data_IF_573439301373
#
_entry.id   IF_573439301373
#
_cell.length_a   1.000
_cell.length_b   1.000
_cell.length_c   1.000
_cell.angle_alpha   90.00
_cell.angle_beta   90.00
_cell.angle_gamma   90.00
#
_symmetry.space_group_name_H-M   'P 1'
#
loop_
_entity.id
_entity.type
_entity.pdbx_description
1 polymer ?
#
# COMPACT_ATOMS: atom_id res chain seq x y z
N UNK A 1 39.06 -38.31 -42.30
CA UNK A 1 37.34 -39.08 -41.55
C UNK A 1 38.04 -38.40 -40.69
N UNK A 2 36.14 -38.03 -40.37
CA UNK A 2 35.90 -37.60 -38.84
C UNK A 2 35.91 -35.90 -38.65
N UNK A 3 35.17 -35.02 -39.32
CA UNK A 3 34.25 -34.54 -37.97
C UNK A 3 34.00 -33.74 -37.18
N UNK A 4 34.36 -32.51 -36.83
CA UNK A 4 34.10 -31.28 -35.74
C UNK A 4 33.21 -30.48 -36.25
N UNK A 5 32.53 -30.13 -35.45
CA UNK A 5 31.03 -29.15 -35.14
C UNK A 5 31.22 -27.45 -35.52
N UNK A 6 30.78 -27.07 -36.24
CA UNK A 6 30.28 -25.97 -35.74
C UNK A 6 29.87 -25.19 -33.96
N UNK A 7 29.80 -23.93 -33.93
CA UNK A 7 28.57 -23.35 -33.49
C UNK A 7 28.94 -21.69 -33.49
N UNK A 8 27.90 -21.77 -34.22
CA UNK A 8 27.70 -20.27 -35.18
C UNK A 8 27.13 -18.77 -34.34
N UNK A 9 28.22 -17.95 -34.62
CA UNK A 9 27.45 -16.52 -34.09
C UNK A 9 27.13 -15.78 -35.46
N UNK A 10 25.65 -14.85 -35.36
CA UNK A 10 24.90 -15.10 -36.88
C UNK A 10 25.67 -13.30 -36.74
N UNK A 11 25.41 -12.63 -37.84
CA UNK A 11 25.69 -10.98 -37.67
C UNK A 11 24.20 -10.52 -38.05
N UNK A 12 23.91 -9.40 -37.80
CA UNK A 12 22.67 -8.53 -37.74
C UNK A 12 21.78 -8.40 -38.73
N UNK A 13 20.84 -8.45 -39.26
CA UNK A 13 20.16 -8.13 -40.36
C UNK A 13 19.38 -6.78 -40.46
N UNK A 14 20.03 -5.90 -41.15
CA UNK A 14 19.92 -4.24 -41.66
C UNK A 14 18.82 -4.16 -42.79
N UNK A 15 17.64 -4.53 -42.60
CA UNK A 15 16.45 -3.99 -43.52
C UNK A 15 16.51 -2.76 -43.74
N UNK A 16 17.08 -2.52 -45.12
CA UNK A 16 16.68 -1.22 -45.76
C UNK A 16 15.47 -0.39 -45.91
N UNK A 17 15.53 0.90 -45.39
CA UNK A 17 14.46 1.79 -45.38
C UNK A 17 13.91 2.07 -46.93
N UNK A 18 14.09 2.08 -48.04
CA UNK A 18 13.31 1.74 -48.83
C UNK A 18 12.01 1.07 -49.37
N UNK A 19 11.68 -0.75 -48.65
CA UNK A 19 11.28 -1.27 -48.87
C UNK A 19 10.06 -0.73 -47.99
N UNK A 20 10.09 -0.23 -47.15
CA UNK A 20 9.06 0.11 -46.13
C UNK A 20 7.64 1.22 -47.08
N UNK A 21 8.03 2.34 -47.76
CA UNK A 21 7.58 3.29 -48.05
C UNK A 21 6.26 2.45 -49.65
N UNK A 22 7.41 1.87 -50.38
CA UNK A 22 6.02 0.88 -51.21
C UNK A 22 4.97 -0.10 -50.81
N UNK A 23 5.46 -0.73 -49.66
CA UNK A 23 3.93 -1.27 -49.11
C UNK A 23 3.05 -0.63 -48.23
N UNK A 24 3.56 0.41 -48.10
CA UNK A 24 2.68 1.37 -47.20
C UNK A 24 1.12 2.42 -48.23
N UNK A 25 2.34 2.48 -49.23
CA UNK A 25 1.67 3.31 -50.91
C UNK A 25 0.52 2.06 -51.25
N UNK A 26 0.85 0.56 -51.36
CA UNK A 26 0.13 -0.02 -51.96
C UNK A 26 -1.16 -0.61 -50.97
N UNK A 27 -0.53 -0.21 -49.85
CA UNK A 27 -2.15 -0.78 -48.67
C UNK A 27 -2.99 0.30 -49.09
N UNK A 28 -2.43 1.65 -49.00
CA UNK A 28 -2.98 2.71 -48.60
C UNK A 28 -4.32 2.94 -50.07
N UNK A 29 -3.80 2.59 -51.52
CA UNK A 29 -4.66 2.47 -52.96
C UNK A 29 -5.95 1.60 -52.53
N UNK A 30 -5.38 0.65 -51.57
CA UNK A 30 -6.82 -0.78 -51.81
C UNK A 30 -7.94 -0.81 -50.82
N UNK A 31 -7.44 0.86 -49.78
CA UNK A 31 -8.77 1.23 -49.30
C UNK A 31 -9.63 2.21 -49.88
N UNK A 32 -10.16 1.96 -51.13
CA UNK A 32 -11.61 3.05 -51.37
C UNK A 32 -12.63 2.74 -50.15
N UNK A 33 -13.09 3.40 -49.65
CA UNK A 33 -14.48 3.85 -48.76
C UNK A 33 -15.47 3.86 -49.91
N UNK A 34 -16.58 3.01 -49.70
CA UNK A 34 -17.67 3.90 -50.48
C UNK A 34 -18.44 4.08 -49.48
N UNK A 35 -18.48 5.73 -50.43
CA UNK A 35 -19.97 6.10 -48.94
C UNK A 35 -21.31 5.60 -49.96
N UNK A 36 -21.86 5.15 -49.06
CA UNK A 36 -23.24 5.01 -48.68
C UNK A 36 -23.75 4.52 -47.53
N UNK A 37 -24.97 5.39 -46.98
CA UNK A 37 -25.54 5.39 -45.77
C UNK A 37 -26.64 4.88 -45.61
N UNK A 38 -26.80 3.80 -44.13
CA UNK A 38 -27.83 3.24 -44.41
C UNK A 38 -27.57 3.03 -42.51
N UNK A 39 -28.80 3.58 -41.84
CA UNK A 39 -29.21 3.88 -40.84
C UNK A 39 -29.63 2.54 -39.77
N UNK A 40 -28.56 2.25 -39.60
CA UNK A 40 -29.01 1.34 -37.76
C UNK A 40 -27.53 0.75 -37.68
N UNK A 41 -26.38 1.12 -37.30
CA UNK A 41 -24.88 0.70 -36.72
C UNK A 41 -25.08 1.20 -35.12
N UNK A 42 -24.73 0.27 -33.82
CA UNK A 42 -24.78 0.84 -32.69
C UNK A 42 -23.57 2.17 -32.95
N UNK A 43 -24.32 3.17 -32.52
CA UNK A 43 -22.95 4.74 -32.23
C UNK A 43 -21.98 4.42 -30.81
N UNK A 44 -20.74 4.37 -31.36
CA UNK A 44 -19.59 4.02 -30.96
C UNK A 44 -19.20 4.99 -30.11
N UNK A 45 -19.54 5.26 -28.81
CA UNK A 45 -19.67 6.45 -27.51
C UNK A 45 -18.29 7.02 -27.90
N UNK A 46 -18.85 8.30 -28.51
CA UNK A 46 -17.57 9.21 -28.88
C UNK A 46 -17.44 9.68 -26.55
N UNK A 47 -16.06 9.60 -26.47
CA UNK A 47 -15.45 9.70 -25.08
C UNK A 47 -15.87 11.52 -25.84
N UNK A 48 -16.70 12.53 -24.81
CA UNK A 48 -16.90 13.95 -24.59
C UNK A 48 -15.84 14.24 -23.96
N UNK A 49 -14.88 14.67 -24.83
CA UNK A 49 -13.61 15.16 -24.21
C UNK A 49 -14.28 16.50 -23.21
N UNK A 50 -14.66 16.31 -22.28
CA UNK A 50 -14.99 17.43 -21.50
C UNK A 50 -13.47 18.93 -21.76
N UNK A 51 -14.75 20.06 -21.27
CA UNK A 51 -14.17 21.01 -21.88
C UNK A 51 -13.03 21.32 -20.53
N UNK A 52 -11.31 21.16 -21.04
CA UNK A 52 -10.34 21.66 -19.80
C UNK A 52 -10.64 23.27 -19.20
N UNK A 53 -11.43 22.97 -17.68
CA UNK A 53 -11.45 23.63 -16.87
C UNK A 53 -9.72 23.59 -16.41
N UNK A 54 -9.69 24.80 -16.30
CA UNK A 54 -7.91 24.91 -15.43
C UNK A 54 -8.23 24.43 -14.31
N UNK A 55 -8.37 23.45 -13.67
CA UNK A 55 -8.17 22.86 -12.59
C UNK A 55 -6.81 23.09 -11.81
N UNK A 56 -6.06 24.56 -11.81
CA UNK A 56 -4.45 24.71 -10.94
C UNK A 56 -4.42 24.38 -9.56
N UNK A 57 -5.60 23.96 -9.43
CA UNK A 57 -5.43 23.26 -7.78
C UNK A 57 -4.40 22.38 -7.50
N UNK A 58 -4.14 21.84 -6.27
CA UNK A 58 -3.90 20.42 -5.91
C UNK A 58 -4.86 19.36 -5.87
N UNK A 59 -4.59 18.23 -6.23
CA UNK A 59 -6.06 16.88 -5.92
C UNK A 59 -5.39 15.82 -5.27
N UNK A 60 -5.97 15.80 -4.67
CA UNK A 60 -6.08 14.50 -3.84
C UNK A 60 -6.46 13.29 -4.29
N UNK A 61 -5.98 12.17 -4.25
CA UNK A 61 -6.01 10.68 -4.95
C UNK A 61 -6.30 9.88 -2.95
N UNK A 62 -6.97 8.83 -3.44
CA UNK A 62 -6.96 8.14 -2.18
C UNK A 62 -7.18 6.59 -3.24
N UNK A 63 -6.22 6.08 -2.45
CA UNK A 63 -5.58 4.81 -3.18
C UNK A 63 -5.57 3.76 -2.23
N UNK A 64 -7.01 2.37 -2.53
CA UNK A 64 -7.11 1.38 -1.38
C UNK A 64 -6.47 0.16 -1.82
N UNK A 65 -6.48 -0.87 -0.89
CA UNK A 65 -6.33 -2.26 -1.91
C UNK A 65 -4.57 -2.44 -1.86
N UNK A 66 -4.03 -1.50 -0.73
CA UNK A 66 -2.30 -1.93 -1.46
C UNK A 66 -1.69 -3.30 -0.79
N UNK A 67 -1.29 -3.85 -1.70
CA UNK A 67 -0.58 -5.27 -0.73
C UNK A 67 0.28 -4.36 0.23
N UNK A 68 0.17 -6.12 1.18
CA UNK A 68 1.46 -5.53 2.21
C UNK A 68 2.72 -5.46 1.63
N UNK A 69 3.36 -4.97 2.45
CA UNK A 69 4.95 -4.84 1.60
C UNK A 69 5.14 -3.88 0.50
N UNK A 70 4.00 -2.73 0.34
CA UNK A 70 3.95 -1.67 -1.03
C UNK A 70 3.83 -0.22 0.27
N UNK A 71 4.87 0.11 0.49
CA UNK A 71 4.67 1.24 1.84
C UNK A 71 5.14 2.58 0.99
N UNK A 72 5.33 3.73 2.10
CA UNK A 72 5.35 4.46 1.52
C UNK A 72 6.65 5.02 0.55
N UNK A 73 7.85 4.36 0.63
CA UNK A 73 8.94 5.07 -0.23
C UNK A 73 8.21 4.59 -1.52
N UNK A 74 7.40 2.77 -1.65
CA UNK A 74 7.42 2.56 -3.02
C UNK A 74 6.66 2.89 -3.67
N UNK A 75 5.50 3.41 -2.57
CA UNK A 75 4.29 4.54 -3.07
C UNK A 75 4.67 5.19 -3.85
N UNK A 76 5.75 6.36 -3.14
CA UNK A 76 6.15 7.48 -3.92
C UNK A 76 6.76 7.67 -4.97
N UNK A 77 7.66 6.34 -5.17
CA UNK A 77 8.63 6.02 -6.34
C UNK A 77 7.13 5.63 -7.49
N UNK A 78 6.75 4.81 -7.47
CA UNK A 78 6.01 4.86 -8.68
C UNK A 78 4.70 5.83 -8.62
N UNK A 79 3.68 6.53 -7.65
CA UNK A 79 2.97 7.88 -8.21
C UNK A 79 3.68 8.75 -8.92
N UNK A 80 5.01 9.18 -8.16
CA UNK A 80 5.79 9.69 -8.61
C UNK A 80 6.13 9.80 -10.57
N UNK A 81 6.03 8.77 -11.25
CA UNK A 81 5.75 8.54 -12.79
C UNK A 81 4.50 9.82 -13.36
N UNK A 82 3.65 9.88 -12.41
CA UNK A 82 2.35 10.73 -13.52
C UNK A 82 2.20 11.94 -13.20
N UNK A 83 3.26 12.74 -11.41
CA UNK A 83 3.55 14.07 -11.44
C UNK A 83 3.80 14.18 -10.35
N UNK A 84 4.07 15.21 -10.12
CA UNK A 84 4.76 15.79 -8.95
C UNK A 84 3.43 15.68 -7.57
N UNK A 85 4.17 15.03 -6.70
CA UNK A 85 3.55 14.57 -5.07
C UNK A 85 3.63 15.75 -4.01
N UNK A 86 2.71 16.53 -3.60
CA UNK A 86 3.26 17.52 -2.42
C UNK A 86 3.27 16.84 -0.85
N UNK A 87 2.23 16.33 -0.90
CA UNK A 87 1.75 15.18 -0.15
C UNK A 87 1.71 13.97 0.04
N UNK A 88 1.91 12.95 0.82
CA UNK A 88 1.21 11.71 0.98
C UNK A 88 1.50 11.36 2.39
N UNK A 89 0.34 10.34 2.66
CA UNK A 89 0.26 9.59 4.24
C UNK A 89 -0.52 8.33 3.27
N UNK A 90 0.26 7.18 3.78
CA UNK A 90 -0.23 6.00 4.38
C UNK A 90 -1.54 5.35 5.19
N UNK A 91 -2.39 5.41 5.44
CA UNK A 91 -2.57 5.30 6.48
C UNK A 91 -2.44 3.90 7.46
N UNK A 92 -2.45 4.29 8.63
CA UNK A 92 -1.69 3.23 9.68
C UNK A 92 -2.74 2.83 10.94
N UNK A 93 -3.02 1.71 11.45
CA UNK A 93 -3.46 1.69 12.89
C UNK A 93 -2.89 2.71 14.40
N UNK A 94 -3.79 2.95 14.81
CA UNK A 94 -2.78 4.23 15.92
C UNK A 94 -2.45 3.01 17.20
N UNK A 95 -2.93 1.74 17.10
CA UNK A 95 -2.45 0.83 18.47
C UNK A 95 -1.13 0.03 17.87
N UNK A 96 -1.46 -0.39 16.87
CA UNK A 96 -0.11 -1.39 16.66
C UNK A 96 0.48 -0.79 15.15
N UNK A 97 0.58 -0.10 14.19
CA UNK A 97 1.66 0.90 13.87
C UNK A 97 1.05 0.66 12.07
N UNK A 98 0.78 -0.87 12.11
CA UNK A 98 0.58 -1.97 11.14
C UNK A 98 -0.31 -1.06 9.99
N UNK A 99 0.05 -1.11 8.72
CA UNK A 99 -0.15 -0.01 7.13
C UNK A 99 -2.42 -0.80 7.07
N UNK A 100 -3.02 -0.11 7.24
CA UNK A 100 -4.75 -0.44 7.09
C UNK A 100 -4.94 -1.00 5.55
N UNK A 101 -3.88 -0.51 4.64
CA UNK A 101 -3.83 -0.99 3.33
C UNK A 101 -4.63 0.33 2.53
N UNK A 102 -4.51 1.27 2.70
CA UNK A 102 -5.04 2.66 2.24
C UNK A 102 -3.63 3.82 2.31
N UNK A 103 -4.05 4.58 1.24
CA UNK A 103 -3.10 5.56 1.66
C UNK A 103 -4.00 6.99 0.56
N UNK A 104 -3.43 8.49 0.96
CA UNK A 104 -4.20 9.62 0.47
C UNK A 104 -2.95 10.45 -0.32
N UNK A 105 -2.79 10.53 -1.51
CA UNK A 105 -2.06 11.12 -2.24
C UNK A 105 -2.27 12.53 -2.96
N UNK A 106 -1.76 13.38 -2.32
CA UNK A 106 -2.10 14.91 -2.72
C UNK A 106 -0.57 15.63 -3.99
N UNK A 107 -1.16 15.33 -5.49
CA UNK A 107 -0.64 15.96 -6.63
C UNK A 107 -1.07 17.54 -6.56
N UNK A 108 0.56 18.00 -6.59
CA UNK A 108 0.06 19.30 -7.08
C UNK A 108 -0.31 20.07 -8.33
N UNK A 109 -1.29 18.86 -8.88
CA UNK A 109 -2.13 19.49 -9.77
C UNK A 109 -3.31 18.56 -9.86
N UNK A 110 -4.65 18.78 -9.88
CA UNK A 110 -5.97 18.12 -9.89
C UNK A 110 -5.97 17.27 -11.17
N UNK A 111 -6.13 17.68 -12.08
CA UNK A 111 -5.87 16.97 -13.37
C UNK A 111 -5.16 15.80 -13.66
N UNK A 112 -3.86 15.89 -12.95
CA UNK A 112 -3.35 14.40 -12.36
C UNK A 112 -4.02 13.45 -11.98
N UNK A 113 -4.20 14.07 -10.75
CA UNK A 113 -5.61 13.12 -9.96
C UNK A 113 -6.65 12.58 -10.46
N UNK A 114 -6.90 13.21 -11.31
CA UNK A 114 -8.15 12.81 -11.68
C UNK A 114 -8.10 11.54 -12.77
N UNK A 115 -6.66 12.04 -13.81
CA UNK A 115 -6.51 10.95 -14.57
C UNK A 115 -6.03 9.50 -14.01
N UNK A 116 -5.23 9.79 -12.99
CA UNK A 116 -4.65 8.23 -11.90
C UNK A 116 -6.09 8.08 -11.31
N UNK A 117 -7.01 8.27 -10.75
CA UNK A 117 -7.64 8.01 -10.48
C UNK A 117 -8.75 6.99 -11.65
N UNK A 118 -8.60 7.14 -12.85
CA UNK A 118 -9.56 7.05 -14.09
C UNK A 118 -8.17 5.66 -14.53
N UNK A 119 -7.40 5.89 -14.24
CA UNK A 119 -6.30 4.94 -15.06
C UNK A 119 -5.79 3.70 -14.24
N UNK A 120 -5.58 4.13 -12.84
CA UNK A 120 -5.34 2.77 -11.64
C UNK A 120 -6.44 2.23 -11.28
N UNK A 121 -7.74 2.29 -11.28
CA UNK A 121 -9.27 2.10 -11.04
C UNK A 121 -9.04 0.76 -11.27
N UNK A 122 -8.98 -0.60 -10.81
CA UNK A 122 -9.16 -1.57 -10.74
C UNK A 122 -7.78 -2.57 -11.31
N UNK A 123 -7.01 -1.56 -11.06
CA UNK A 123 -5.65 -1.98 -11.67
C UNK A 123 -4.61 -3.41 -10.96
N UNK A 124 -4.56 -4.78 -11.70
CA UNK A 124 -4.53 -5.74 -11.06
C UNK A 124 -2.82 -5.44 -10.25
N UNK A 125 -2.60 -5.34 -8.99
CA UNK A 125 -1.35 -4.72 -8.51
C UNK A 125 -1.20 -6.16 -7.06
N UNK A 126 -0.33 -6.91 -7.71
CA UNK A 126 0.15 -8.60 -7.09
C UNK A 126 -1.18 -9.15 -7.16
N UNK A 127 -1.94 -9.56 -5.91
CA UNK A 127 -3.04 -10.51 -5.71
C UNK A 127 -4.07 -9.83 -5.84
N UNK A 128 -4.16 -8.44 -5.90
CA UNK A 128 -5.55 -7.65 -5.42
C UNK A 128 -5.46 -6.26 -6.07
N UNK A 129 -6.66 -5.67 -6.73
CA UNK A 129 -7.42 -4.65 -7.49
C UNK A 129 -7.28 -3.71 -6.43
N UNK A 130 -6.26 -2.72 -6.83
CA UNK A 130 -6.39 -1.54 -6.42
C UNK A 130 -7.59 -0.44 -6.65
N UNK A 131 -7.64 0.04 -5.61
CA UNK A 131 -9.44 1.16 -5.43
C UNK A 131 -8.55 2.63 -5.77
N UNK A 132 -8.39 3.03 -6.79
CA UNK A 132 -8.43 4.65 -7.11
C UNK A 132 -9.51 5.32 -7.20
N UNK A 133 -9.99 6.28 -6.67
CA UNK A 133 -10.86 7.51 -6.10
C UNK A 133 -10.29 9.07 -6.01
N UNK A 134 -10.52 9.97 -7.21
CA UNK A 134 -10.55 11.29 -6.80
C UNK A 134 -11.23 11.49 -5.75
N UNK A 135 -10.89 12.25 -4.69
CA UNK A 135 -11.00 13.13 -3.55
C UNK A 135 -11.05 14.32 -3.62
N UNK A 136 -12.32 15.10 -3.74
CA UNK A 136 -12.68 16.33 -3.98
C UNK A 136 -12.11 16.73 -3.18
N UNK A 137 -11.62 18.06 -2.79
CA UNK A 137 -11.35 19.16 -1.12
C UNK A 137 -12.32 19.27 -0.25
N UNK A 138 -13.10 19.20 -0.42
CA UNK A 138 -14.46 19.13 0.51
C UNK A 138 -14.70 18.02 1.21
N UNK A 139 -14.92 16.86 0.38
CA UNK A 139 -15.01 15.86 1.16
C UNK A 139 -13.63 15.22 2.06
N UNK A 140 -12.55 15.90 1.65
CA UNK A 140 -11.38 15.27 2.45
C UNK A 140 -11.02 15.30 3.70
N UNK A 141 -11.23 14.65 5.21
CA UNK A 141 -11.39 15.42 6.54
C UNK A 141 -10.20 15.74 6.61
N UNK A 142 -10.02 16.91 7.65
CA UNK A 142 -8.79 17.79 7.53
C UNK A 142 -7.53 17.16 8.17
N UNK A 143 -7.73 15.67 9.04
CA UNK A 143 -6.62 15.21 9.40
C UNK A 143 -6.55 14.33 8.37
N UNK A 144 -6.96 13.57 7.36
CA UNK A 144 -6.27 13.00 6.30
C UNK A 144 -5.04 12.99 5.80
N UNK A 145 -4.30 14.32 5.65
CA UNK A 145 -2.73 14.16 5.07
C UNK A 145 -2.06 15.32 6.15
N UNK A 146 -2.51 15.14 7.46
CA UNK A 146 -1.99 15.22 8.56
C UNK A 146 -0.74 14.21 9.03
N UNK A 147 0.21 13.92 9.16
CA UNK A 147 1.15 13.79 9.26
C UNK A 147 1.03 13.60 10.74
N UNK A 148 1.60 12.77 11.94
CA UNK A 148 1.42 12.17 13.39
C UNK A 148 2.75 12.10 13.38
N UNK A 149 3.33 13.36 13.75
CA UNK A 149 5.20 13.28 14.33
C UNK A 149 4.99 12.60 15.37
N UNK A 150 5.28 11.62 15.79
CA UNK A 150 4.46 10.61 16.76
C UNK A 150 5.43 9.42 17.25
N UNK A 151 6.14 9.00 17.77
CA UNK A 151 6.13 7.78 17.95
C UNK A 151 4.28 6.61 18.22
N UNK A 152 4.44 5.48 17.16
CA UNK A 152 3.21 4.99 17.87
C UNK A 152 3.56 4.26 18.97
N UNK A 153 3.29 4.64 19.87
CA UNK A 153 3.25 4.23 21.43
C UNK A 153 2.14 3.72 21.74
N UNK A 154 2.01 2.65 21.38
CA UNK A 154 0.48 2.05 22.05
C UNK A 154 -0.01 2.72 23.28
N UNK A 155 -1.19 2.57 23.53
CA UNK A 155 -1.61 2.90 24.30
C UNK A 155 -1.68 1.74 24.92
N UNK A 156 -1.13 0.98 25.65
CA UNK A 156 -0.95 -0.13 26.72
C UNK A 156 -1.34 0.37 28.12
N UNK A 157 -2.70 1.13 28.35
CA UNK A 157 -3.02 1.01 29.68
C UNK A 157 -2.62 0.00 30.43
N UNK A 158 -2.51 -1.02 30.68
CA UNK A 158 -1.64 -2.14 30.94
C UNK A 158 -0.07 -1.63 31.48
N UNK A 159 0.83 -0.84 30.68
CA UNK A 159 1.96 -0.38 31.02
C UNK A 159 1.99 0.82 32.09
N UNK A 160 0.91 1.85 32.14
CA UNK A 160 0.77 2.86 32.58
C UNK A 160 0.34 2.24 34.16
N UNK A 161 -0.63 1.72 34.35
CA UNK A 161 -1.27 0.83 35.14
C UNK A 161 -0.43 -0.50 35.74
N UNK A 162 0.31 -0.81 35.15
CA UNK A 162 1.32 -1.67 36.17
C UNK A 162 2.52 -1.28 36.47
N UNK A 163 2.96 0.43 35.76
CA UNK A 163 3.87 1.34 36.30
C UNK A 163 4.08 2.24 37.15
N UNK A 164 2.48 1.76 37.51
CA UNK A 164 1.52 3.45 38.40
C UNK A 164 2.60 2.95 40.12
N UNK A 165 3.14 4.02 40.56
CA UNK A 165 3.52 4.00 41.59
C UNK A 165 2.81 3.75 42.60
N UNK A 166 3.08 2.51 43.59
CA UNK A 166 2.27 2.01 44.28
C UNK A 166 2.96 2.04 45.78
N UNK A 167 1.63 2.90 46.72
CA UNK A 167 1.65 2.86 48.51
C UNK A 167 2.50 1.85 49.09
N UNK A 168 3.15 2.05 49.75
CA UNK A 168 4.19 0.95 50.99
C UNK A 168 2.65 -0.10 50.85
N UNK A 169 1.97 0.08 51.64
CA UNK A 169 0.74 -0.82 51.84
C UNK A 169 0.39 -1.67 50.94
N UNK A 170 0.24 -1.03 49.52
CA UNK A 170 0.13 -1.53 48.32
C UNK A 170 0.38 -2.34 47.58
N UNK A 171 2.42 -2.21 47.71
CA UNK A 171 3.34 -2.93 48.15
C UNK A 171 3.49 -4.81 49.13
N UNK A 172 3.27 -4.48 50.36
CA UNK A 172 2.85 -4.78 51.26
C UNK A 172 1.94 -6.43 50.93
N UNK A 173 0.49 -5.49 50.63
CA UNK A 173 -0.52 -6.31 50.09
C UNK A 173 0.15 -7.56 48.88
N UNK A 174 0.59 -6.68 48.00
CA UNK A 174 0.95 -7.90 46.72
C UNK A 174 2.08 -8.99 47.32
N UNK A 175 2.99 -8.32 48.23
CA UNK A 175 3.81 -9.36 48.42
C UNK A 175 3.12 -10.38 49.52
N UNK A 176 2.59 -9.89 50.18
CA UNK A 176 1.43 -11.17 51.21
C UNK A 176 0.85 -11.60 50.25
N UNK A 177 -0.19 -11.81 48.89
CA UNK A 177 -0.39 -12.28 47.91
C UNK A 177 0.52 -13.29 46.77
N UNK A 178 1.69 -13.13 47.01
CA UNK A 178 2.39 -13.55 46.33
C UNK A 178 3.13 -14.94 47.18
N UNK A 179 3.32 -14.67 48.17
CA UNK A 179 3.42 -15.48 49.25
C UNK A 179 2.81 -16.78 49.56
N UNK A 180 1.54 -16.17 49.76
CA UNK A 180 0.25 -17.06 49.70
C UNK A 180 0.26 -18.21 48.52
N UNK A 181 0.35 -17.90 47.31
CA UNK A 181 0.58 -18.38 45.75
C UNK A 181 1.47 -19.33 46.59
N UNK A 182 2.57 -18.95 46.28
CA UNK A 182 4.24 -19.78 46.40
C UNK A 182 3.92 -20.88 47.40
N UNK A 183 3.07 -20.78 48.92
CA UNK A 183 2.57 -21.40 49.79
C UNK A 183 1.46 -22.67 49.45
N UNK A 184 1.15 -22.30 48.32
CA UNK A 184 -0.31 -23.45 47.51
C UNK A 184 0.57 -23.91 46.22
N UNK A 185 1.29 -23.10 45.78
CA UNK A 185 2.50 -23.91 44.63
C UNK A 185 3.50 -24.92 45.64
N UNK A 186 3.77 -25.04 46.69
CA UNK A 186 4.37 -25.79 47.65
C UNK A 186 3.91 -26.90 47.81
N UNK A 187 2.51 -26.52 48.64
CA UNK A 187 1.80 -28.03 48.94
C UNK A 187 1.34 -28.59 47.46
N UNK A 188 0.94 -27.90 46.60
CA UNK A 188 0.58 -28.49 44.92
C UNK A 188 1.39 -29.69 44.45
N UNK A 189 3.01 -29.05 44.38
CA UNK A 189 4.29 -30.10 44.25
C UNK A 189 4.68 -30.81 45.31
N UNK A 190 4.11 -30.89 46.67
CA UNK A 190 4.61 -31.77 47.17
C UNK A 190 3.16 -33.18 47.30
N UNK A 191 2.32 -32.77 46.88
CA UNK A 191 1.38 -33.60 46.53
C UNK A 191 1.17 -34.38 45.31
N UNK A 192 2.35 -33.61 44.17
CA UNK A 192 2.84 -34.31 43.20
C UNK A 192 4.19 -34.70 42.83
N UNK A 193 4.91 -35.16 44.57
CA UNK A 193 6.07 -35.99 44.00
C UNK A 193 7.08 -35.32 43.48
N UNK A 194 6.92 -33.91 43.40
CA UNK A 194 7.95 -33.04 42.69
C UNK A 194 8.72 -32.09 43.69
N UNK A 195 10.30 -32.45 43.49
CA UNK A 195 11.19 -31.91 44.39
C UNK A 195 11.56 -30.73 43.48
N UNK A 196 10.88 -28.92 44.12
CA UNK A 196 11.10 -28.17 43.68
C UNK A 196 11.12 -26.56 44.80
N UNK A 197 12.60 -26.17 44.60
CA UNK A 197 12.67 -25.12 45.75
C UNK A 197 12.08 -23.83 45.57
N UNK A 198 10.83 -23.93 45.89
CA UNK A 198 10.14 -22.62 45.60
C UNK A 198 10.54 -21.09 46.34
N UNK A 199 11.34 -21.60 47.26
CA UNK A 199 11.41 -20.33 48.04
C UNK A 199 12.60 -19.25 47.17
N UNK A 200 13.80 -20.35 46.35
CA UNK A 200 14.30 -19.60 45.62
C UNK A 200 13.17 -18.04 44.45
N UNK A 201 12.28 -18.29 44.53
CA UNK A 201 11.65 -17.02 43.80
C UNK A 201 10.47 -16.31 44.30
N UNK A 202 11.26 -15.91 45.52
CA UNK A 202 10.77 -14.91 46.33
C UNK A 202 11.85 -13.78 46.49
N UNK A 203 11.30 -12.53 45.99
CA UNK A 203 12.92 -11.54 45.42
C UNK A 203 12.88 -11.29 46.72
N UNK A 204 14.70 -11.35 47.20
CA UNK A 204 15.16 -11.01 48.32
C UNK A 204 15.30 -9.12 48.20
N UNK A 205 14.50 -8.00 48.87
CA UNK A 205 14.48 -7.37 49.27
C UNK A 205 16.20 -6.19 49.17
#
# INVERSE_FOLDING_TARGET
>A
MYIISKIQLGPTFRFSKMMKHAFVERVRSKIKTPTKSDPDKPKKRKFKKKPKEEDCGPGVVYVGHIPHGFYEEEIKQYFSQFGKILRMRVARSQKTGNPKGYAFIEFEFESVAKIVAETMNNYLFFEKLLKCEFIPADKLHPTALKYKNGLFLSSDKNRSVQNRFKDVEAITKSKNRRIERLKKLQSFLKEKDIDFDVKSLIPQD
#
